data_IF_994767318690
#
_entry.id   IF_994767318690
#
_cell.length_a   1.000
_cell.length_b   1.000
_cell.length_c   1.000
_cell.angle_alpha   90.00
_cell.angle_beta   90.00
_cell.angle_gamma   90.00
#
_symmetry.space_group_name_H-M   'P 1'
#
loop_
_entity.id
_entity.type
_entity.pdbx_description
1 polymer ?
#
# COMPACT_ATOMS: atom_id res chain seq x y z
N UNK A 1 -0.45 6.21 -21.67
CA UNK A 1 -1.28 7.16 -20.34
C UNK A 1 -0.38 6.72 -18.78
N UNK A 2 0.69 7.29 -18.34
CA UNK A 2 1.26 6.76 -17.48
C UNK A 2 0.19 7.21 -16.40
N UNK A 3 -0.42 6.23 -15.47
CA UNK A 3 -1.02 6.80 -14.35
C UNK A 3 -0.63 7.78 -13.21
N UNK A 4 -1.10 9.19 -13.39
CA UNK A 4 -0.82 9.99 -11.93
C UNK A 4 -0.30 9.19 -10.61
N UNK A 5 0.64 9.13 -10.05
CA UNK A 5 1.23 8.47 -8.58
C UNK A 5 -0.19 9.33 -7.95
N UNK A 6 -1.06 8.26 -7.92
CA UNK A 6 -2.06 8.87 -6.45
C UNK A 6 -1.20 8.93 -5.36
N UNK A 7 -0.84 9.73 -4.44
CA UNK A 7 -0.20 9.04 -3.17
C UNK A 7 -1.07 9.13 -2.05
N UNK A 8 -1.05 8.36 -1.12
CA UNK A 8 -2.05 8.16 -0.06
C UNK A 8 -1.82 8.13 1.16
N UNK A 9 -2.39 8.62 2.21
CA UNK A 9 -1.72 8.28 3.21
C UNK A 9 -2.09 6.86 4.16
N UNK A 10 -2.47 6.99 5.28
CA UNK A 10 -2.37 5.80 6.15
C UNK A 10 -3.86 5.05 5.95
N UNK A 11 -5.06 6.33 6.08
CA UNK A 11 -6.39 5.75 5.83
C UNK A 11 -6.44 5.70 4.84
N UNK A 12 -6.28 6.21 3.71
CA UNK A 12 -6.63 5.95 2.16
C UNK A 12 -6.09 4.74 1.86
N UNK A 13 -4.90 4.42 2.10
CA UNK A 13 -4.29 3.37 1.72
C UNK A 13 -5.07 1.81 2.25
N UNK A 14 -5.54 2.16 3.83
CA UNK A 14 -6.33 1.20 4.30
C UNK A 14 -7.56 0.91 3.81
N UNK A 15 -8.22 2.26 3.04
CA UNK A 15 -9.77 2.19 2.91
C UNK A 15 -9.38 1.46 1.51
N UNK A 16 -8.51 1.55 0.72
CA UNK A 16 -8.46 1.14 -0.84
C UNK A 16 -8.06 -0.19 -0.54
N UNK A 17 -7.73 -0.54 0.58
CA UNK A 17 -7.19 -2.38 0.54
C UNK A 17 -8.40 -3.09 1.50
N UNK A 18 -9.44 -2.17 2.19
CA UNK A 18 -10.22 -2.69 2.94
C UNK A 18 -9.67 -3.51 4.26
N UNK A 19 -8.80 -2.63 4.66
CA UNK A 19 -8.19 -3.30 5.96
C UNK A 19 -8.36 -1.88 6.76
N UNK A 20 -7.69 -2.27 7.93
CA UNK A 20 -7.46 -1.19 9.43
C UNK A 20 -6.13 -0.37 9.38
N UNK A 21 -6.71 0.92 9.72
CA UNK A 21 -5.17 1.81 9.45
C UNK A 21 -4.08 1.08 10.08
N UNK A 22 -4.18 0.69 11.67
CA UNK A 22 -3.61 -0.07 12.54
C UNK A 22 -2.58 -0.81 11.63
N UNK A 23 -3.32 -1.87 10.60
CA UNK A 23 -2.49 -2.83 10.37
C UNK A 23 -1.99 -2.04 8.92
N UNK A 24 -1.97 -1.62 8.22
CA UNK A 24 -1.27 -0.69 7.30
C UNK A 24 -0.12 0.09 8.35
N UNK A 25 -0.10 0.73 9.27
CA UNK A 25 0.93 0.94 9.68
C UNK A 25 2.04 0.13 10.37
N UNK A 26 1.29 -1.00 10.94
CA UNK A 26 2.06 -2.20 11.35
C UNK A 26 2.77 -3.06 10.06
N UNK A 27 2.16 -3.24 8.89
CA UNK A 27 2.49 -3.27 7.81
C UNK A 27 3.63 -2.94 7.44
N UNK A 28 3.73 -1.65 7.17
CA UNK A 28 4.92 -0.43 6.97
C UNK A 28 6.13 -0.69 8.20
N UNK A 29 5.83 -0.69 9.39
CA UNK A 29 6.94 -1.08 10.13
C UNK A 29 7.49 -2.28 10.01
N UNK A 30 6.85 -3.33 9.52
CA UNK A 30 7.55 -4.68 9.08
C UNK A 30 7.85 -4.59 7.51
N UNK A 31 7.82 -3.19 7.06
CA UNK A 31 8.61 -3.38 5.36
C UNK A 31 7.72 -4.65 4.57
N UNK A 32 6.42 -4.64 5.18
CA UNK A 32 5.68 -5.55 3.77
C UNK A 32 5.25 -5.25 3.17
N UNK A 33 4.33 -3.92 2.73
CA UNK A 33 3.81 -3.29 1.77
C UNK A 33 4.92 -2.07 1.34
N UNK A 34 4.67 -1.67 -0.11
CA UNK A 34 5.24 -0.71 -0.29
C UNK A 34 4.94 0.83 0.13
N UNK A 35 5.49 1.25 0.52
CA UNK A 35 5.79 2.93 0.66
C UNK A 35 6.44 3.47 0.08
N UNK A 36 6.55 4.40 0.48
CA UNK A 36 7.23 5.92 0.11
C UNK A 36 7.54 7.17 1.18
N UNK A 37 8.65 7.21 2.08
CA UNK A 37 9.26 7.61 3.18
C UNK A 37 9.32 9.18 2.51
N UNK A 38 8.81 10.25 2.71
CA UNK A 38 8.50 11.58 2.64
C UNK A 38 9.17 12.18 3.48
N UNK A 39 9.19 11.59 4.67
CA UNK A 39 10.17 12.48 5.77
C UNK A 39 10.23 11.35 7.21
N UNK A 40 10.91 11.81 7.97
CA UNK A 40 10.96 10.89 9.51
C UNK A 40 9.66 10.62 9.80
N UNK A 41 8.61 11.68 9.68
CA UNK A 41 7.05 11.29 10.36
C UNK A 41 6.33 11.39 9.15
N UNK A 42 6.48 11.08 7.79
CA UNK A 42 5.77 11.29 6.91
C UNK A 42 5.96 10.44 5.89
N UNK A 43 5.12 8.99 6.05
CA UNK A 43 4.95 8.23 4.92
C UNK A 43 3.27 8.21 3.99
N UNK A 44 3.52 8.31 2.63
CA UNK A 44 2.70 7.93 2.19
C UNK A 44 2.98 6.38 1.32
N UNK A 45 1.68 6.28 0.75
CA UNK A 45 1.38 4.80 0.02
C UNK A 45 1.21 5.30 -2.09
N UNK A 46 1.82 4.60 -2.48
CA UNK A 46 1.31 4.84 -3.81
C UNK A 46 0.13 3.65 -4.28
N UNK A 47 -0.57 4.38 -4.73
CA UNK A 47 -1.68 3.48 -5.54
C UNK A 47 -1.71 2.13 -6.04
N UNK A 48 -0.82 2.62 -7.70
CA UNK A 48 -0.40 1.61 -8.35
C UNK A 48 0.91 0.79 -7.49
N UNK A 49 2.05 1.08 -6.61
CA UNK A 49 2.57 -0.11 -6.29
C UNK A 49 2.00 -0.87 -5.46
N UNK A 50 1.09 -0.32 -4.51
CA UNK A 50 -0.33 -1.34 -3.72
C UNK A 50 -0.41 -2.14 -4.57
N UNK A 51 -1.49 -1.61 -5.38
CA UNK A 51 -2.19 -2.52 -6.59
C UNK A 51 -1.39 -3.55 -7.53
N UNK A 52 0.01 -3.85 -7.83
CA UNK A 52 1.23 -4.47 -8.14
C UNK A 52 1.29 -5.26 -7.35
N UNK A 53 1.90 -4.78 -5.65
CA UNK A 53 1.93 -5.82 -5.12
C UNK A 53 0.71 -6.61 -4.35
N UNK A 54 -0.72 -6.30 -4.58
CA UNK A 54 -1.73 -7.02 -4.26
C UNK A 54 -1.82 -8.11 -5.31
N UNK A 55 -1.32 -7.83 -6.47
CA UNK A 55 -1.48 -8.57 -7.77
C UNK A 55 -0.15 -9.53 -7.57
N UNK A 56 0.95 -8.79 -7.61
CA UNK A 56 2.09 -9.75 -7.26
C UNK A 56 1.78 -11.17 -6.01
N UNK A 57 1.13 -10.97 -4.54
CA UNK A 57 0.77 -11.42 -3.88
C UNK A 57 -0.42 -12.27 -3.94
N UNK A 58 -1.55 -12.08 -4.87
CA UNK A 58 -2.59 -12.87 -4.95
C UNK A 58 -2.33 -14.30 -5.27
N UNK A 59 -1.99 -14.96 -4.13
CA UNK A 59 -2.38 -17.06 -4.65
C UNK A 59 -3.50 -17.51 -5.50
N UNK A 60 -3.32 -17.12 -7.15
CA UNK A 60 -4.48 -17.75 -7.48
C UNK A 60 -4.91 -19.30 -6.95
N UNK A 61 -6.17 -19.27 -6.86
CA UNK A 61 -6.45 -20.80 -6.33
C UNK A 61 -5.89 -21.78 -7.44
N UNK A 62 -5.08 -22.72 -6.85
CA UNK A 62 -4.50 -23.53 -7.64
C UNK A 62 -5.73 -24.25 -7.83
N UNK A 63 -5.49 -24.69 -9.82
CA UNK A 63 -6.70 -25.51 -10.34
C UNK A 63 -6.10 -26.84 -10.11
#
# INVERSE_FOLDING_TARGET
>A
MTPTPERMNAAQAAEFLGIEEKTIRKYTSERRIPFIRLSGRCVRYDRTALSEWLLARTVKPGK
#
